data_IF_046882904079
#
_entry.id   IF_046882904079
#
_cell.length_a   1.000
_cell.length_b   1.000
_cell.length_c   1.000
_cell.angle_alpha   90.00
_cell.angle_beta   90.00
_cell.angle_gamma   90.00
#
_symmetry.space_group_name_H-M   'P 1'
#
loop_
_entity.id
_entity.type
_entity.pdbx_description
1 polymer ?
#
# COMPACT_ATOMS: atom_id res chain seq x y z
N UNK A 1 13.13 20.12 -12.53
CA UNK A 1 12.44 19.49 -12.79
C UNK A 1 12.08 18.61 -12.17
N UNK A 2 12.65 18.06 -12.04
CA UNK A 2 12.30 16.63 -10.33
C UNK A 2 11.74 17.27 -9.00
N UNK A 3 12.17 18.84 -8.72
CA UNK A 3 11.32 19.46 -7.37
C UNK A 3 9.91 19.47 -7.65
N UNK A 4 9.64 19.80 -8.61
CA UNK A 4 8.25 19.92 -9.06
C UNK A 4 7.04 18.89 -8.87
N UNK A 5 7.89 17.18 -9.59
CA UNK A 5 6.94 16.35 -9.69
C UNK A 5 6.57 15.58 -8.43
N UNK A 6 8.09 15.47 -7.48
CA UNK A 6 8.37 15.52 -6.10
C UNK A 6 7.10 15.88 -5.27
N UNK A 7 6.71 17.02 -5.30
CA UNK A 7 5.76 17.95 -4.80
C UNK A 7 4.05 17.33 -4.72
N UNK A 8 3.65 17.25 -6.20
CA UNK A 8 2.72 16.71 -6.24
C UNK A 8 2.30 15.16 -6.03
N UNK A 9 2.94 14.24 -6.20
CA UNK A 9 3.24 12.58 -5.68
C UNK A 9 3.21 12.83 -4.39
N UNK A 10 4.01 13.37 -3.55
CA UNK A 10 4.23 13.25 -2.26
C UNK A 10 3.20 13.62 -1.99
N UNK A 11 2.21 14.93 -1.93
CA UNK A 11 1.52 15.14 -1.30
C UNK A 11 0.32 14.24 -1.32
N UNK A 12 -0.34 14.25 -2.40
CA UNK A 12 -1.44 13.09 -2.15
C UNK A 12 -1.55 11.75 -1.66
N UNK A 13 0.11 11.45 -1.25
CA UNK A 13 0.11 9.95 -0.51
C UNK A 13 -0.02 10.73 1.61
N UNK A 14 0.67 11.96 1.07
CA UNK A 14 0.54 12.81 2.99
C UNK A 14 -1.10 12.99 3.43
N UNK A 15 -1.95 13.04 2.17
CA UNK A 15 -3.31 13.56 2.27
C UNK A 15 -3.93 12.37 2.60
N UNK A 16 -4.24 11.07 1.85
CA UNK A 16 -4.40 9.96 2.48
C UNK A 16 -3.67 9.24 3.84
N UNK A 17 -2.46 9.48 4.28
CA UNK A 17 -1.91 9.29 5.19
C UNK A 17 -2.73 9.70 6.49
N UNK A 18 -2.76 11.62 6.08
CA UNK A 18 -3.79 12.00 7.01
C UNK A 18 -5.26 11.57 7.68
N UNK A 19 -5.69 11.71 6.12
CA UNK A 19 -7.07 10.78 6.17
C UNK A 19 -7.61 9.99 6.84
N UNK A 20 -6.88 8.58 6.59
CA UNK A 20 -7.00 7.30 7.30
C UNK A 20 -6.23 7.33 8.77
N UNK A 21 -5.29 7.89 8.83
CA UNK A 21 -4.45 7.50 10.05
C UNK A 21 -4.09 8.62 10.83
N UNK A 22 -5.40 10.04 11.03
CA UNK A 22 -4.98 11.31 11.47
C UNK A 22 -4.88 11.19 12.90
N UNK A 23 -5.04 9.90 13.26
CA UNK A 23 -4.57 9.76 15.10
C UNK A 23 -3.22 9.07 15.15
N UNK A 24 -2.29 8.49 14.05
CA UNK A 24 -1.06 7.48 14.21
C UNK A 24 -1.84 6.46 13.41
N UNK A 25 -0.84 5.26 13.31
CA UNK A 25 -1.17 3.91 12.67
C UNK A 25 -1.84 3.07 14.00
N UNK A 26 -2.98 2.57 13.88
CA UNK A 26 -3.59 2.28 15.16
C UNK A 26 -2.90 0.74 15.88
N UNK A 27 -2.78 1.26 17.03
CA UNK A 27 -2.02 -0.14 18.00
C UNK A 27 -2.49 -1.56 17.32
N UNK A 28 -2.60 -2.13 16.17
CA UNK A 28 -3.64 -3.37 16.46
C UNK A 28 -3.17 -4.42 17.53
N UNK A 29 -3.98 -4.55 18.33
CA UNK A 29 -4.18 -6.13 19.20
C UNK A 29 -4.50 -7.15 18.22
N UNK A 30 -3.67 -8.49 18.18
CA UNK A 30 -4.26 -9.99 17.95
C UNK A 30 -5.88 -9.74 17.85
N UNK A 31 -6.70 -9.66 17.15
CA UNK A 31 -7.92 -10.17 16.84
C UNK A 31 -8.87 -8.60 16.94
N UNK A 32 -8.51 -7.55 16.72
CA UNK A 32 -8.95 -6.62 16.97
C UNK A 32 -9.49 -6.34 15.17
N UNK A 33 -10.94 -5.66 15.76
CA UNK A 33 -11.59 -5.49 14.13
C UNK A 33 -11.55 -4.01 13.84
N UNK A 34 -10.61 -3.63 12.43
CA UNK A 34 -10.56 -2.34 12.09
C UNK A 34 -11.93 -1.40 12.24
N UNK A 35 -12.25 -0.44 12.89
CA UNK A 35 -12.87 0.68 12.76
C UNK A 35 -13.26 1.20 11.22
N UNK A 36 -14.74 1.46 11.38
CA UNK A 36 -15.47 1.62 9.88
C UNK A 36 -14.66 3.06 9.30
N UNK A 37 -13.89 2.96 8.50
CA UNK A 37 -13.79 4.58 7.80
C UNK A 37 -14.84 4.92 7.15
N UNK A 38 -14.99 5.68 6.98
CA UNK A 38 -16.12 6.30 6.43
C UNK A 38 -16.19 6.12 4.57
N UNK A 39 -17.15 5.63 3.52
CA UNK A 39 -16.83 5.00 2.16
C UNK A 39 -16.02 6.22 1.22
N UNK A 40 -16.72 7.53 1.88
CA UNK A 40 -16.14 8.54 0.69
C UNK A 40 -14.68 8.59 0.95
N UNK A 41 -13.61 8.45 1.81
CA UNK A 41 -12.66 8.14 2.65
C UNK A 41 -11.93 6.82 1.31
N UNK A 42 -12.72 5.67 1.89
CA UNK A 42 -12.16 4.79 0.73
C UNK A 42 -12.28 4.43 -0.31
N UNK A 43 -13.23 5.18 -0.92
CA UNK A 43 -13.27 5.45 -2.62
C UNK A 43 -12.38 6.39 -2.57
N UNK A 44 -12.09 7.78 -2.19
CA UNK A 44 -10.66 8.16 -2.58
C UNK A 44 -9.42 8.21 -2.51
N UNK A 45 -9.22 7.18 -1.29
CA UNK A 45 -8.11 6.15 -1.16
C UNK A 45 -8.02 5.70 -2.60
N UNK A 46 -9.07 4.30 -3.13
CA UNK A 46 -8.93 4.19 -4.23
C UNK A 46 -8.53 4.49 -4.97
N UNK A 47 -9.13 5.47 -5.69
CA UNK A 47 -8.87 6.55 -6.39
C UNK A 47 -7.50 6.89 -6.89
N UNK A 48 -7.02 7.05 -5.54
CA UNK A 48 -5.65 7.79 -5.55
C UNK A 48 -4.75 6.97 -5.66
N UNK A 49 -5.14 5.50 -4.98
CA UNK A 49 -4.17 4.67 -5.46
C UNK A 49 -3.79 3.99 -6.79
N UNK A 50 -5.13 3.59 -7.27
CA UNK A 50 -5.06 3.76 -8.78
C UNK A 50 -4.15 4.96 -9.78
N UNK A 51 -4.60 5.93 -9.21
CA UNK A 51 -3.64 6.98 -10.01
C UNK A 51 -2.04 6.50 -9.63
N UNK A 52 -1.75 5.74 -8.74
CA UNK A 52 -0.27 5.89 -8.06
C UNK A 52 0.16 4.52 -8.89
N UNK A 53 -0.70 3.44 -9.18
CA UNK A 53 -0.35 2.22 -9.62
C UNK A 53 -0.41 2.80 -11.24
N UNK A 54 -1.26 3.65 -12.36
CA UNK A 54 -1.58 4.44 -13.07
C UNK A 54 0.02 4.76 -13.96
N UNK A 55 0.61 5.83 -12.38
CA UNK A 55 1.44 6.30 -12.78
C UNK A 55 2.62 5.49 -12.82
N UNK A 56 2.69 4.57 -12.14
CA UNK A 56 3.82 3.19 -11.81
C UNK A 56 4.19 2.78 -13.26
N UNK A 57 3.26 2.65 -13.89
CA UNK A 57 3.08 2.39 -15.19
C UNK A 57 4.01 3.38 -16.53
N UNK A 58 3.72 4.47 -16.38
CA UNK A 58 4.32 5.90 -17.37
C UNK A 58 5.95 5.64 -16.68
N UNK A 59 5.91 5.84 -15.32
CA UNK A 59 7.62 6.02 -15.11
C UNK A 59 7.81 5.38 -13.69
N UNK A 60 8.14 4.22 -13.56
CA UNK A 60 8.02 3.33 -12.05
C UNK A 60 9.40 4.16 -11.29
N UNK A 61 10.31 4.02 -11.46
CA UNK A 61 11.57 4.89 -11.44
C UNK A 61 11.13 5.87 -10.67
N UNK A 62 10.76 7.25 -11.34
CA UNK A 62 10.17 8.55 -10.88
C UNK A 62 9.56 8.22 -9.71
N UNK A 63 8.41 7.17 -9.25
CA UNK A 63 7.34 6.84 -8.51
C UNK A 63 7.87 6.17 -7.47
N UNK A 64 8.77 4.82 -7.82
CA UNK A 64 9.65 4.45 -6.37
C UNK A 64 10.74 5.14 -5.91
N UNK A 65 11.48 6.21 -6.72
CA UNK A 65 12.03 7.57 -6.10
C UNK A 65 11.07 8.30 -4.89
N UNK A 66 10.19 9.09 -5.91
CA UNK A 66 9.35 9.58 -4.64
C UNK A 66 8.81 9.15 -3.27
N UNK A 67 8.27 8.19 -3.73
CA UNK A 67 7.52 7.19 -2.63
C UNK A 67 8.81 6.62 -1.71
N UNK A 68 9.52 5.93 -1.86
CA UNK A 68 11.23 6.09 -1.38
C UNK A 68 11.75 6.74 -0.16
N UNK A 69 11.36 8.13 -1.09
CA UNK A 69 11.70 9.45 -0.08
C UNK A 69 12.16 9.43 1.34
N UNK A 70 12.55 10.01 2.15
CA UNK A 70 12.58 9.90 3.75
C UNK A 70 11.05 10.52 4.13
N UNK A 71 10.48 10.50 5.20
CA UNK A 71 9.36 10.30 5.49
C UNK A 71 7.51 10.11 4.62
N UNK A 72 8.03 9.87 3.44
CA UNK A 72 7.12 9.26 2.38
C UNK A 72 6.99 7.52 2.70
N UNK A 73 8.04 6.88 3.07
CA UNK A 73 8.53 6.14 2.68
C UNK A 73 7.57 5.06 3.89
N UNK A 74 7.76 5.60 5.16
CA UNK A 74 7.04 5.50 6.41
C UNK A 74 5.49 5.56 6.46
N UNK A 75 4.85 6.50 5.71
CA UNK A 75 3.83 6.71 5.68
C UNK A 75 3.00 5.82 4.82
N UNK A 76 4.04 5.22 3.05
CA UNK A 76 3.35 4.66 2.57
C UNK A 76 3.44 3.17 3.06
N UNK A 77 4.55 3.01 3.98
CA UNK A 77 4.34 1.61 4.68
C UNK A 77 3.19 1.08 5.76
N UNK A 78 2.82 2.84 6.41
CA UNK A 78 1.45 2.65 7.23
C UNK A 78 0.15 2.20 6.45
N UNK A 79 0.29 3.12 5.18
CA UNK A 79 -0.87 3.07 4.59
C UNK A 79 -0.96 1.79 3.83
N UNK A 80 -0.45 0.75 2.89
CA UNK A 80 -0.32 -0.53 2.95
C UNK A 80 -0.87 -1.18 3.93
N UNK A 81 0.33 -1.37 5.03
CA UNK A 81 -0.18 -2.22 6.32
C UNK A 81 -1.57 -1.99 6.57
N UNK A 82 -2.44 -0.40 6.92
CA UNK A 82 -3.68 -0.54 6.94
C UNK A 82 -4.58 -1.55 6.16
N UNK A 83 -3.79 -0.96 4.94
CA UNK A 83 -5.26 -1.01 3.67
C UNK A 83 -4.91 -2.50 3.29
N UNK A 84 -3.60 -3.29 4.18
CA UNK A 84 -4.34 -4.50 3.79
C UNK A 84 -4.55 -5.53 4.78
N UNK A 85 -4.41 -5.18 5.56
CA UNK A 85 -5.50 -5.01 7.64
C UNK A 85 -6.93 -4.99 7.16
N UNK A 86 -7.18 -3.92 6.96
CA UNK A 86 -8.46 -3.06 6.45
C UNK A 86 -9.44 -3.84 5.58
N UNK A 87 -8.77 -4.33 4.30
CA UNK A 87 -9.83 -4.46 3.68
C UNK A 87 -9.74 -5.92 3.30
N UNK A 88 -8.80 -6.86 4.34
CA UNK A 88 -8.69 -8.11 4.21
C UNK A 88 -9.99 -8.50 5.64
N UNK A 89 -10.30 -7.54 6.68
CA UNK A 89 -11.31 -7.52 7.41
C UNK A 89 -12.73 -7.07 7.28
N UNK A 90 -12.75 -6.22 6.00
CA UNK A 90 -13.94 -5.72 5.38
C UNK A 90 -14.47 -6.00 4.01
N UNK A 91 -13.27 -7.25 3.28
CA UNK A 91 -14.25 -7.45 2.25
C UNK A 91 -13.93 -6.44 1.36
N UNK A 92 -13.18 -5.37 1.01
CA UNK A 92 -13.18 -4.74 -0.14
C UNK A 92 -12.13 -4.75 -0.65
N UNK A 93 -12.47 -6.02 -1.59
CA UNK A 93 -11.45 -6.15 -2.47
C UNK A 93 -10.56 -5.58 -3.63
N UNK A 94 -11.82 -3.94 -4.34
CA UNK A 94 -10.94 -3.81 -5.37
C UNK A 94 -9.99 -2.95 -4.73
N UNK A 95 -10.09 -2.78 -3.91
CA UNK A 95 -8.95 -1.59 -2.79
C UNK A 95 -7.69 -2.10 -2.43
N UNK A 96 -7.83 -3.92 -1.62
CA UNK A 96 -6.93 -4.18 -1.46
C UNK A 96 -6.48 -5.42 -3.31
N UNK A 97 -7.08 -5.45 -4.26
CA UNK A 97 -6.21 -5.55 -5.15
C UNK A 97 -4.85 -4.45 -5.51
N UNK A 98 -5.62 -2.95 -5.41
CA UNK A 98 -5.19 -1.84 -6.11
C UNK A 98 -3.91 -1.88 -4.68
N UNK A 99 -3.84 -1.92 -3.72
CA UNK A 99 -2.79 -1.56 -2.52
C UNK A 99 -1.48 -2.99 -3.12
N UNK A 100 -2.23 -4.25 -3.09
CA UNK A 100 -1.20 -4.91 -3.51
C UNK A 100 -0.80 -4.68 -4.36
N UNK A 101 -1.26 -3.96 -5.67
CA UNK A 101 -0.26 -3.95 -6.64
C UNK A 101 0.32 -2.55 -6.50
N UNK A 102 0.11 -1.56 -5.95
CA UNK A 102 1.32 -0.24 -5.07
C UNK A 102 2.41 -0.83 -4.25
N UNK A 103 2.03 -1.74 -3.67
CA UNK A 103 2.98 -2.75 -3.06
C UNK A 103 4.09 -3.05 -4.13
N UNK A 104 3.70 -3.87 -4.74
CA UNK A 104 4.80 -4.51 -6.48
C UNK A 104 5.19 -3.84 -7.17
N UNK A 105 4.63 -2.92 -7.33
CA UNK A 105 5.49 -1.35 -7.93
C UNK A 105 6.06 -0.86 -7.55
N UNK A 106 6.08 -0.61 -6.23
CA UNK A 106 7.08 0.08 -4.85
C UNK A 106 8.62 -0.64 -5.00
N UNK A 107 8.22 -1.93 -5.03
CA UNK A 107 9.33 -2.74 -4.38
C UNK A 107 10.32 -3.38 -5.82
N UNK A 108 9.44 -3.91 -7.03
CA UNK A 108 10.00 -4.45 -8.02
C UNK A 108 11.05 -3.72 -8.39
N UNK A 109 11.78 -5.01 -8.77
CA UNK A 109 14.03 -4.67 -8.89
C UNK A 109 14.53 -3.57 -7.97
N UNK A 110 14.05 -3.17 -6.84
CA UNK A 110 14.59 -1.72 -5.60
C UNK A 110 14.67 -2.39 -4.42
N UNK A 111 15.62 -3.04 -4.48
CA UNK A 111 16.17 -3.50 -2.99
C UNK A 111 16.28 -2.86 -2.09
N UNK A 112 16.49 -1.34 -1.69
CA UNK A 112 16.42 -0.29 -0.99
C UNK A 112 14.74 -0.23 -0.27
N UNK A 113 13.64 -0.07 -1.66
CA UNK A 113 12.39 -0.14 -1.04
C UNK A 113 11.93 -1.63 -0.79
N UNK A 114 12.16 -2.70 -1.18
CA UNK A 114 11.88 -4.03 -0.71
C UNK A 114 12.61 -4.04 0.80
N UNK A 115 13.60 -3.64 1.80
CA UNK A 115 14.17 -3.60 2.95
C UNK A 115 13.06 -2.59 3.89
N UNK A 116 12.77 -1.49 3.06
CA UNK A 116 11.55 -0.49 4.00
C UNK A 116 10.01 -1.58 4.25
N UNK A 117 10.02 -2.87 3.48
CA UNK A 117 8.65 -3.22 3.56
C UNK A 117 8.92 -4.38 4.66
N UNK A 118 10.21 -4.62 4.86
CA UNK A 118 10.36 -5.82 5.39
C UNK A 118 10.69 -5.41 7.14
N UNK A 119 10.71 -3.91 7.42
CA UNK A 119 11.16 -3.36 8.34
C UNK A 119 9.98 -2.97 9.03
N UNK A 120 10.10 -2.33 10.33
CA UNK A 120 9.35 -1.72 11.22
C UNK A 120 8.68 -3.08 12.25
N UNK A 121 6.94 -2.48 12.45
CA UNK A 121 5.83 -3.17 13.60
C UNK A 121 5.89 -4.35 12.48
N UNK A 122 5.72 -5.65 13.29
CA UNK A 122 4.97 -7.00 13.03
C UNK A 122 3.19 -6.85 12.88
N UNK A 123 3.29 -7.49 11.88
CA UNK A 123 2.82 -8.08 11.24
C UNK A 123 3.78 -7.25 10.39
N UNK A 124 4.87 -7.35 9.17
CA UNK A 124 5.32 -6.49 8.32
C UNK A 124 4.29 -6.30 7.41
N UNK A 125 4.42 -5.64 6.56
CA UNK A 125 3.82 -5.57 5.00
C UNK A 125 3.87 -6.78 4.47
N UNK A 126 5.42 -7.64 4.04
CA UNK A 126 5.60 -8.83 3.23
C UNK A 126 5.08 -9.79 4.48
N UNK A 127 4.69 -9.63 5.50
CA UNK A 127 4.22 -10.48 6.23
C UNK A 127 2.67 -10.72 6.38
N UNK A 128 2.34 -9.20 6.32
CA UNK A 128 0.69 -9.91 5.89
C UNK A 128 0.54 -10.21 4.42
N UNK A 129 1.37 -9.77 3.18
CA UNK A 129 0.66 -10.53 2.19
C UNK A 129 0.69 -11.60 2.27
N UNK A 130 1.81 -12.57 2.57
CA UNK A 130 1.77 -14.13 3.11
C UNK A 130 0.45 -14.28 3.83
N UNK A 131 -0.32 -13.90 4.62
CA UNK A 131 -0.87 -13.97 5.52
C UNK A 131 -2.47 -13.95 4.90
N UNK A 132 -2.64 -13.08 4.01
CA UNK A 132 -3.92 -12.86 2.94
C UNK A 132 -5.18 -14.06 2.82
N UNK A 133 -6.64 -13.55 2.89
CA UNK A 133 -6.85 -15.34 2.66
C UNK A 133 -6.55 -16.06 1.62
N UNK A 134 -6.74 -17.25 1.72
CA UNK A 134 -6.70 -18.21 1.00
C UNK A 134 -6.80 -18.23 -0.65
N UNK A 135 -8.12 -17.74 -1.02
CA UNK A 135 -8.38 -17.27 -2.20
C UNK A 135 -7.65 -16.44 -3.18
N UNK A 136 -6.68 -15.39 -2.49
CA UNK A 136 -5.30 -14.63 -3.02
C UNK A 136 -4.72 -16.16 -3.51
N UNK A 137 -4.30 -17.00 -2.89
CA UNK A 137 -3.35 -18.12 -3.31
C UNK A 137 -4.49 -19.11 -3.96
N UNK A 138 -5.73 -19.12 -4.46
CA UNK A 138 -5.89 -20.03 -4.96
C UNK A 138 -6.82 -19.97 -5.70
N UNK A 139 -7.72 -18.78 -6.01
CA UNK A 139 -8.30 -18.07 -7.13
C UNK A 139 -7.51 -17.32 -8.21
N UNK A 140 -7.39 -18.16 -9.65
CA UNK A 140 -6.64 -17.58 -10.75
C UNK A 140 -6.48 -16.12 -11.11
N UNK A 141 -7.18 -15.62 -10.87
CA UNK A 141 -8.02 -14.15 -10.82
C UNK A 141 -7.26 -13.28 -9.41
N UNK A 142 -7.19 -13.62 -8.21
CA UNK A 142 -6.47 -13.12 -7.27
C UNK A 142 -5.03 -13.23 -7.13
N UNK A 143 -4.75 -14.87 -7.42
CA UNK A 143 -3.06 -14.73 -7.48
C UNK A 143 -2.83 -14.53 -8.79
N UNK A 144 -2.59 -13.86 -9.82
CA UNK A 144 -1.94 -13.13 -10.91
C UNK A 144 -2.44 -11.79 -10.49
N UNK A 145 -2.74 -11.07 -9.41
CA UNK A 145 -2.68 -9.82 -8.70
C UNK A 145 -1.41 -10.30 -7.25
N UNK A 146 -1.43 -11.32 -6.49
CA UNK A 146 -0.74 -11.33 -5.49
C UNK A 146 0.55 -12.13 -6.14
N UNK A 147 0.74 -13.04 -6.48
CA UNK A 147 2.17 -13.53 -6.95
C UNK A 147 3.17 -12.32 -8.00
N UNK A 148 2.94 -11.82 -8.23
CA UNK A 148 3.65 -10.90 -8.96
C UNK A 148 4.57 -10.19 -8.11
N UNK A 149 3.33 -9.81 -6.98
CA UNK A 149 4.26 -8.77 -6.11
C UNK A 149 4.68 -9.57 -4.90
N UNK A 150 4.77 -10.72 -4.36
CA UNK A 150 4.89 -11.29 -3.71
C UNK A 150 6.75 -12.11 -3.65
N UNK A 151 7.16 -12.12 -5.43
CA UNK A 151 7.85 -12.45 -6.30
C UNK A 151 9.17 -11.36 -5.76
N UNK A 152 8.09 -9.90 -5.97
CA UNK A 152 8.92 -8.62 -6.05
C UNK A 152 9.59 -8.27 -5.03
N UNK A 153 8.72 -8.65 -3.96
CA UNK A 153 9.35 -7.91 -2.29
C UNK A 153 10.61 -8.92 -2.12
#
# INVERSE_FOLDING_TARGET
MLTFQMTHIGGVVSLIYGVLLHSGAPQRADGDRPPLAADHTLDLTLEVIRLLNYVSLLDLNVVQCVLGGEGLSLQLRHICSYLLWYCTHHKREALLNEAILLVGNFVVLNDENQALLESGQRPTVVQQLCSLPIEYFSDDRLSRVLFPTLIAC
#
